data_IF_766494553257
#
_entry.id   IF_766494553257
#
_cell.length_a   1.000
_cell.length_b   1.000
_cell.length_c   1.000
_cell.angle_alpha   90.00
_cell.angle_beta   90.00
_cell.angle_gamma   90.00
#
_symmetry.space_group_name_H-M   'P 1'
#
loop_
_entity.id
_entity.type
_entity.pdbx_description
1 polymer ?
#
# COMPACT_ATOMS: atom_id res chain seq x y z
N UNK A 1 -8.64 -18.08 33.21
CA UNK A 1 -7.96 -17.17 32.30
C UNK A 1 -9.18 -17.27 31.32
N UNK A 2 -9.73 -16.45 31.05
CA UNK A 2 -11.16 -15.84 29.70
C UNK A 2 -10.06 -16.06 28.43
N UNK A 3 -10.36 -17.28 27.56
CA UNK A 3 -9.63 -17.16 26.49
C UNK A 3 -10.32 -15.57 25.90
N UNK A 4 -9.38 -15.10 25.54
CA UNK A 4 -10.05 -13.71 24.54
C UNK A 4 -10.70 -13.79 23.30
N UNK A 5 -11.86 -13.43 23.34
CA UNK A 5 -12.69 -13.87 21.53
C UNK A 5 -11.74 -12.97 20.82
N UNK A 6 -11.38 -14.08 19.62
CA UNK A 6 -11.10 -13.59 18.79
C UNK A 6 -11.87 -12.36 18.04
N UNK A 7 -11.32 -11.49 17.37
CA UNK A 7 -12.26 -10.06 16.84
C UNK A 7 -12.73 -10.44 16.02
N UNK A 8 -14.67 -10.08 15.58
CA UNK A 8 -15.38 -10.05 14.98
C UNK A 8 -14.25 -9.63 13.30
N UNK A 9 -13.50 -8.83 13.38
CA UNK A 9 -12.24 -9.33 11.78
C UNK A 9 -12.02 -10.13 11.23
N UNK A 10 -12.08 -10.89 12.28
CA UNK A 10 -11.05 -12.37 12.28
C UNK A 10 -11.85 -13.63 12.28
N UNK A 11 -12.72 -13.18 12.63
CA UNK A 11 -13.97 -14.46 12.73
C UNK A 11 -14.52 -14.70 11.55
N UNK A 12 -14.31 -16.59 11.39
CA UNK A 12 -14.53 -16.76 9.69
C UNK A 12 -16.42 -17.19 9.86
N UNK A 13 -17.03 -17.10 8.61
CA UNK A 13 -18.45 -17.06 8.09
C UNK A 13 -18.87 -17.58 6.61
N UNK A 14 -19.63 -18.34 6.38
CA UNK A 14 -20.14 -18.32 5.12
C UNK A 14 -20.00 -17.47 3.77
N UNK A 15 -19.68 -16.30 4.65
CA UNK A 15 -19.04 -14.50 3.42
C UNK A 15 -17.89 -14.08 3.60
N UNK A 16 -16.84 -15.02 4.65
CA UNK A 16 -15.40 -14.29 4.93
C UNK A 16 -14.92 -16.06 5.55
N UNK A 17 -14.63 -16.94 4.39
CA UNK A 17 -13.70 -18.22 4.76
C UNK A 17 -12.36 -17.73 5.12
N UNK A 18 -11.49 -18.74 6.37
CA UNK A 18 -10.38 -19.02 6.63
C UNK A 18 -9.32 -18.14 6.23
N UNK A 19 -9.24 -17.93 4.66
CA UNK A 19 -7.93 -17.58 3.91
C UNK A 19 -8.53 -15.97 3.01
N UNK A 20 -9.65 -15.40 3.75
CA UNK A 20 -10.22 -14.14 3.24
C UNK A 20 -10.15 -13.44 4.93
N UNK A 21 -8.80 -13.15 5.45
CA UNK A 21 -8.65 -12.41 6.57
C UNK A 21 -8.82 -11.02 6.07
N UNK A 22 -9.22 -10.13 6.60
CA UNK A 22 -10.10 -8.76 6.81
C UNK A 22 -8.56 -7.93 7.37
N UNK A 23 -7.53 -8.35 7.90
CA UNK A 23 -6.39 -7.88 8.67
C UNK A 23 -5.65 -8.07 7.01
N UNK A 24 -5.21 -9.36 6.61
CA UNK A 24 -4.26 -9.40 5.91
C UNK A 24 -4.76 -8.85 4.42
N UNK A 25 -5.96 -8.20 3.97
CA UNK A 25 -6.34 -7.47 3.04
C UNK A 25 -6.37 -5.96 3.20
N UNK A 26 -6.51 -5.50 5.02
CA UNK A 26 -5.98 -4.50 4.78
C UNK A 26 -4.85 -3.76 4.44
N UNK A 27 -3.73 -4.94 5.53
CA UNK A 27 -2.45 -4.61 5.32
C UNK A 27 -1.71 -4.40 3.60
N UNK A 28 -2.42 -5.64 2.75
CA UNK A 28 -2.01 -6.02 1.25
C UNK A 28 -2.49 -3.91 0.76
N UNK A 29 -3.90 -3.94 1.02
CA UNK A 29 -4.05 -2.11 0.36
C UNK A 29 -3.35 -1.32 0.98
N UNK A 30 -2.93 -1.18 2.12
CA UNK A 30 -2.26 -0.38 2.99
C UNK A 30 -0.81 -0.32 2.22
N UNK A 31 0.21 -1.13 2.07
CA UNK A 31 0.87 -1.63 1.84
C UNK A 31 1.26 -1.21 0.29
N UNK A 32 0.40 -1.85 -0.75
CA UNK A 32 0.09 -1.48 -1.95
C UNK A 32 -0.17 0.15 -2.15
N UNK A 33 -0.41 0.71 -1.39
CA UNK A 33 -0.70 2.34 -1.28
C UNK A 33 0.39 2.94 -1.23
N UNK A 34 1.23 2.60 -0.19
CA UNK A 34 2.25 3.30 -0.20
C UNK A 34 3.68 2.84 -0.99
N UNK A 35 3.62 1.94 -1.16
CA UNK A 35 4.35 1.55 -2.47
C UNK A 35 4.32 2.21 -3.91
N UNK A 36 2.68 2.58 -4.16
CA UNK A 36 2.62 3.17 -4.68
C UNK A 36 2.87 4.91 -5.22
N UNK A 37 2.87 5.80 -3.91
CA UNK A 37 3.43 6.92 -3.39
C UNK A 37 5.10 6.62 -3.54
N UNK A 38 5.57 5.25 -3.44
CA UNK A 38 7.43 5.67 -3.55
C UNK A 38 7.86 5.47 -5.34
N UNK A 39 6.63 5.20 -5.73
CA UNK A 39 6.46 4.92 -7.34
C UNK A 39 6.47 6.59 -8.07
N UNK A 40 5.21 6.97 -8.50
CA UNK A 40 5.08 8.20 -9.30
C UNK A 40 5.10 9.43 -8.65
N UNK A 41 4.71 9.93 -7.32
CA UNK A 41 5.23 11.06 -7.07
C UNK A 41 6.77 10.99 -6.50
N UNK A 42 7.04 9.89 -5.23
CA UNK A 42 8.16 9.64 -4.94
C UNK A 42 9.78 9.61 -5.95
N UNK A 43 9.44 9.11 -6.93
CA UNK A 43 10.83 9.11 -8.23
C UNK A 43 10.73 9.99 -8.97
N UNK A 44 9.38 10.65 -9.27
CA UNK A 44 9.23 12.05 -9.91
C UNK A 44 10.10 13.53 -9.30
N UNK A 45 9.46 13.49 -8.14
CA UNK A 45 10.35 14.55 -7.02
C UNK A 45 11.54 14.04 -7.58
N UNK A 46 12.39 13.27 -7.02
CA UNK A 46 13.44 12.82 -7.09
C UNK A 46 14.16 13.39 -8.37
N UNK A 47 13.97 12.09 -9.46
CA UNK A 47 14.83 12.41 -10.68
C UNK A 47 13.94 13.81 -11.18
N UNK A 48 13.09 14.35 -10.77
CA UNK A 48 12.47 15.73 -11.39
C UNK A 48 13.42 17.12 -11.16
N UNK A 49 13.60 16.55 -9.82
CA UNK A 49 14.12 17.91 -9.27
C UNK A 49 15.75 18.03 -8.82
N UNK A 50 16.26 17.22 -9.40
CA UNK A 50 18.25 17.12 -9.46
C UNK A 50 18.40 17.83 -10.39
N UNK A 51 17.68 17.68 -11.76
CA UNK A 51 18.38 17.89 -13.31
C UNK A 51 17.56 19.35 -13.71
N UNK A 52 18.03 19.79 -14.41
CA UNK A 52 18.12 21.58 -14.62
C UNK A 52 16.81 21.38 -15.51
N UNK A 53 15.96 22.57 -15.01
CA UNK A 53 13.87 22.99 -15.29
C UNK A 53 14.13 22.83 -16.64
N UNK A 54 15.04 22.71 -17.97
CA UNK A 54 14.98 22.29 -19.24
C UNK A 54 14.58 20.90 -19.76
N UNK A 55 15.02 20.10 -18.66
CA UNK A 55 15.20 18.45 -18.85
C UNK A 55 14.29 17.88 -17.48
N UNK A 56 13.61 18.27 -16.44
CA UNK A 56 13.42 17.70 -15.75
C UNK A 56 11.76 16.85 -16.10
N UNK A 57 11.24 16.91 -17.27
CA UNK A 57 9.81 16.76 -17.88
C UNK A 57 10.34 14.91 -18.00
N UNK A 58 11.73 15.44 -19.08
CA UNK A 58 11.93 14.11 -19.61
C UNK A 58 12.41 13.04 -18.64
N UNK A 59 13.19 13.52 -17.73
CA UNK A 59 13.90 12.62 -16.48
C UNK A 59 12.68 12.42 -15.32
N UNK A 60 11.50 12.85 -15.34
CA UNK A 60 10.64 12.54 -14.86
C UNK A 60 9.60 11.43 -15.07
N UNK A 61 9.74 11.28 -15.88
CA UNK A 61 9.09 10.08 -16.96
C UNK A 61 9.67 9.23 -17.68
N UNK A 62 10.97 9.12 -17.37
CA UNK A 62 12.22 8.06 -17.57
C UNK A 62 12.54 6.74 -16.24
#
# INVERSE_FOLDING_TARGET
MAAGAVPLAYQSSSSSPEWLNKGDNAWQMTSATLVGLQSMPGLVILYGSIVKKKRAVNSAFM
#
